data_IF_784695567159
#
_entry.id   IF_784695567159
#
_cell.length_a   1.000
_cell.length_b   1.000
_cell.length_c   1.000
_cell.angle_alpha   90.00
_cell.angle_beta   90.00
_cell.angle_gamma   90.00
#
_symmetry.space_group_name_H-M   'P 1'
#
loop_
_entity.id
_entity.type
_entity.pdbx_description
1 polymer ?
#
# COMPACT_ATOMS: atom_id res chain seq x y z
N UNK A 1 11.79 -15.86 5.81
CA UNK A 1 11.85 -14.41 6.02
C UNK A 1 12.47 -13.29 6.77
N UNK A 2 12.50 -12.31 5.84
CA UNK A 2 13.74 -11.22 6.42
C UNK A 2 13.09 -9.74 6.62
N UNK A 3 13.51 -9.07 6.96
CA UNK A 3 13.16 -7.63 7.23
C UNK A 3 12.37 -7.18 6.23
N UNK A 4 12.87 -7.50 5.03
CA UNK A 4 12.89 -6.65 3.68
C UNK A 4 11.54 -7.42 3.08
N UNK A 5 11.57 -8.47 3.26
CA UNK A 5 10.26 -9.08 2.78
C UNK A 5 8.84 -8.96 3.78
N UNK A 6 9.37 -8.81 5.28
CA UNK A 6 8.46 -7.93 6.39
C UNK A 6 7.86 -6.56 5.92
N UNK A 7 8.83 -5.95 5.35
CA UNK A 7 8.59 -4.66 4.92
C UNK A 7 7.78 -4.62 3.44
N UNK A 8 7.70 -4.93 2.51
CA UNK A 8 7.25 -5.21 0.95
C UNK A 8 6.11 -4.97 1.53
N UNK A 9 5.03 -5.25 2.32
CA UNK A 9 4.10 -5.05 2.38
C UNK A 9 3.30 -3.88 2.80
N UNK A 10 4.47 -2.95 3.97
CA UNK A 10 3.98 -1.91 3.48
C UNK A 10 4.09 -0.95 2.58
N UNK A 11 5.46 -1.18 1.41
CA UNK A 11 5.81 -0.46 0.66
C UNK A 11 4.81 -0.66 -0.53
N UNK A 12 4.07 -2.01 -0.68
CA UNK A 12 2.88 -2.76 -1.99
C UNK A 12 1.86 -1.10 -1.56
N UNK A 13 1.47 -1.41 -0.35
CA UNK A 13 -0.02 -0.65 0.35
C UNK A 13 0.76 1.07 -0.33
N UNK A 14 1.88 1.43 0.51
CA UNK A 14 2.00 2.73 -0.14
C UNK A 14 1.48 2.69 -1.41
N UNK A 15 2.33 2.10 -2.36
CA UNK A 15 2.12 2.17 -4.11
C UNK A 15 0.53 2.27 -4.78
N UNK A 16 -0.04 1.17 -4.09
CA UNK A 16 -1.27 1.19 -4.02
C UNK A 16 -1.71 2.34 -3.99
N UNK A 17 -2.13 3.08 -2.49
CA UNK A 17 -2.59 4.06 -2.40
C UNK A 17 -2.26 5.36 -3.15
N UNK A 18 -1.06 5.59 -3.78
CA UNK A 18 -0.95 6.43 -4.52
C UNK A 18 -1.32 6.15 -6.35
N UNK A 19 -1.14 5.07 -6.90
CA UNK A 19 -1.65 4.41 -7.71
C UNK A 19 -3.43 4.61 -7.99
N UNK A 20 -4.07 4.74 -6.95
CA UNK A 20 -5.66 4.27 -6.80
C UNK A 20 -5.71 5.91 -6.58
N UNK A 21 -5.11 6.88 -5.92
CA UNK A 21 -5.33 8.26 -6.39
C UNK A 21 -4.95 8.97 -7.48
N UNK A 22 -4.01 8.40 -8.47
CA UNK A 22 -3.39 8.82 -9.91
C UNK A 22 -4.82 8.14 -10.73
N UNK A 23 -5.10 7.00 -10.10
CA UNK A 23 -6.35 6.72 -11.26
C UNK A 23 -7.73 7.34 -11.13
N UNK A 24 -7.85 7.98 -10.05
CA UNK A 24 -8.95 8.90 -9.75
C UNK A 24 -9.16 10.49 -10.57
N UNK A 25 -7.92 10.64 -10.13
CA UNK A 25 -7.51 11.92 -11.22
C UNK A 25 -7.81 11.72 -12.64
N UNK A 26 -6.93 10.61 -13.34
CA UNK A 26 -7.47 10.43 -14.26
C UNK A 26 -8.75 10.40 -14.83
N UNK A 27 -9.77 9.70 -13.96
CA UNK A 27 -10.88 9.27 -14.45
C UNK A 27 -11.84 10.59 -13.97
N UNK A 28 -11.03 11.84 -13.30
CA UNK A 28 -12.23 12.74 -13.07
C UNK A 28 -11.56 13.60 -14.37
N UNK A 29 -10.45 13.79 -14.70
CA UNK A 29 -10.05 14.35 -16.09
C UNK A 29 -10.80 13.77 -17.19
N UNK A 30 -10.80 12.76 -16.94
CA UNK A 30 -11.72 12.41 -18.42
C UNK A 30 -13.34 12.52 -18.60
N UNK A 31 -13.87 12.97 -17.31
CA UNK A 31 -15.55 13.42 -17.41
C UNK A 31 -15.68 14.46 -17.93
N UNK A 32 -16.63 14.26 -19.52
CA UNK A 32 -16.72 15.32 -20.13
C UNK A 32 -17.38 16.67 -19.70
N UNK A 33 -17.62 17.10 -18.70
CA UNK A 33 -18.27 17.99 -17.58
C UNK A 33 -17.06 19.08 -17.05
N UNK A 34 -15.36 18.14 -16.85
CA UNK A 34 -14.29 18.69 -16.76
C UNK A 34 -13.39 19.99 -18.06
N UNK A 35 -13.85 19.44 -18.96
CA UNK A 35 -13.58 20.38 -20.21
C UNK A 35 -14.72 21.65 -20.18
N UNK A 36 -14.11 23.01 -19.75
CA UNK A 36 -14.91 23.83 -19.86
C UNK A 36 -14.89 24.13 -21.74
N UNK A 37 -16.31 23.76 -21.67
CA UNK A 37 -16.64 23.82 -23.67
C UNK A 37 -17.13 25.11 -23.11
N UNK A 38 -16.55 26.26 -23.49
CA UNK A 38 -16.93 27.07 -23.62
C UNK A 38 -16.64 27.98 -24.61
N UNK A 39 -17.12 27.42 -26.45
CA UNK A 39 -17.57 28.89 -27.04
C UNK A 39 -16.72 29.30 -28.42
N UNK A 40 -15.74 28.08 -28.57
CA UNK A 40 -15.43 28.47 -30.25
C UNK A 40 -15.28 27.12 -31.52
N UNK A 41 -15.63 27.85 -32.77
CA UNK A 41 -15.55 26.75 -33.33
C UNK A 41 -14.56 25.87 -34.14
N UNK A 42 -15.04 24.67 -34.18
CA UNK A 42 -14.20 23.61 -34.72
C UNK A 42 -13.01 23.55 -35.57
N UNK A 43 -11.89 23.52 -35.50
CA UNK A 43 -10.68 23.37 -36.63
C UNK A 43 -10.71 21.67 -36.87
N UNK A 44 -10.80 20.84 -38.13
CA UNK A 44 -10.88 19.57 -38.45
C UNK A 44 -8.69 18.99 -37.96
N UNK A 45 -9.03 18.28 -37.19
CA UNK A 45 -7.72 17.66 -36.24
C UNK A 45 -7.56 17.77 -34.90
N UNK A 46 -8.44 17.42 -34.19
CA UNK A 46 -8.59 17.34 -32.89
C UNK A 46 -8.27 15.09 -32.42
N UNK A 47 -6.95 15.75 -32.21
CA UNK A 47 -6.69 14.23 -31.87
C UNK A 47 -7.30 13.79 -30.50
N UNK A 48 -7.87 12.43 -30.28
CA UNK A 48 -8.61 12.31 -29.44
C UNK A 48 -8.15 12.37 -28.15
N UNK A 49 -7.95 13.60 -27.34
CA UNK A 49 -7.59 13.09 -25.84
C UNK A 49 -8.37 12.76 -24.95
N UNK A 50 -9.63 11.98 -25.36
CA UNK A 50 -10.50 11.20 -24.57
C UNK A 50 -10.05 9.50 -24.88
N UNK A 51 -9.60 9.88 -25.75
CA UNK A 51 -9.07 8.43 -26.27
C UNK A 51 -7.98 7.78 -25.57
N UNK A 52 -6.79 8.96 -25.59
CA UNK A 52 -5.53 8.60 -24.98
C UNK A 52 -5.97 8.65 -23.25
N UNK A 53 -6.72 8.73 -22.68
CA UNK A 53 -7.05 8.89 -21.59
C UNK A 53 -7.97 7.30 -21.03
N UNK A 54 -8.44 7.00 -22.26
CA UNK A 54 -9.20 6.06 -21.94
C UNK A 54 -8.27 4.68 -21.56
N UNK A 55 -7.52 5.07 -22.65
CA UNK A 55 -6.73 3.25 -22.69
C UNK A 55 -5.33 3.89 -21.22
N UNK A 56 -4.68 5.10 -20.90
CA UNK A 56 -4.21 5.25 -19.56
C UNK A 56 -5.19 4.62 -18.59
N UNK A 57 -6.33 4.85 -18.20
CA UNK A 57 -6.95 4.77 -17.32
C UNK A 57 -7.38 3.02 -17.21
N UNK A 58 -7.63 2.09 -18.47
CA UNK A 58 -7.67 1.19 -18.76
C UNK A 58 -5.78 0.14 -17.79
N UNK A 59 -4.80 0.91 -18.53
CA UNK A 59 -3.27 0.54 -17.97
C UNK A 59 -3.43 0.45 -16.98
N UNK A 60 -3.64 1.96 -16.11
CA UNK A 60 -3.95 2.14 -14.55
C UNK A 60 -4.68 1.13 -13.43
N UNK A 61 -6.12 0.80 -14.25
CA UNK A 61 -7.01 0.02 -13.53
C UNK A 61 -6.50 -1.21 -13.26
N UNK A 62 -5.30 -2.10 -14.73
CA UNK A 62 -4.99 -3.50 -14.86
C UNK A 62 -3.64 -3.68 -13.63
N UNK A 63 -2.88 -2.57 -13.58
CA UNK A 63 -1.72 -2.27 -13.24
C UNK A 63 -2.30 -2.32 -11.03
N UNK A 64 -3.54 -1.68 -10.97
CA UNK A 64 -3.45 -1.52 -9.41
C UNK A 64 -3.93 -3.08 -9.45
N UNK A 65 -4.71 -3.72 -10.67
CA UNK A 65 -5.34 -5.06 -9.84
C UNK A 65 -4.28 -5.96 -9.81
N UNK A 66 -2.99 -5.77 -10.52
CA UNK A 66 -1.98 -7.01 -9.88
C UNK A 66 -1.27 -6.73 -8.88
N UNK A 67 -0.74 -5.30 -8.51
CA UNK A 67 -0.17 -4.70 -7.33
C UNK A 67 -1.25 -5.37 -5.66
N UNK A 68 -2.89 -5.15 -6.11
CA UNK A 68 -3.52 -5.93 -4.60
C UNK A 68 -3.36 -7.14 -5.08
N UNK A 69 -3.14 -8.16 -5.66
CA UNK A 69 -2.82 -9.28 -5.69
C UNK A 69 -1.42 -9.84 -5.08
N UNK A 70 -0.49 -9.00 -5.54
CA UNK A 70 1.13 -9.10 -5.38
C UNK A 70 0.74 -8.70 -3.71
N UNK A 71 0.03 -7.51 -2.58
CA UNK A 71 -0.62 -7.25 -1.63
C UNK A 71 -0.84 -8.66 -0.96
N UNK A 72 -1.97 -9.14 -1.83
CA UNK A 72 -2.55 -9.98 -0.89
C UNK A 72 -1.39 -11.18 -0.44
N UNK A 73 -0.54 -12.10 -1.88
CA UNK A 73 0.36 -12.56 -1.33
C UNK A 73 1.27 -12.31 -0.53
N UNK A 74 1.53 -11.18 -0.08
CA UNK A 74 2.79 -10.44 0.72
C UNK A 74 1.97 -10.59 2.38
N UNK A 75 0.52 -10.07 1.98
CA UNK A 75 0.01 -10.32 3.51
C UNK A 75 -0.26 -11.78 4.23
N UNK A 76 -0.26 -12.76 3.31
CA UNK A 76 -0.55 -14.26 3.00
C UNK A 76 0.68 -14.89 3.95
N UNK A 77 2.08 -14.48 3.25
CA UNK A 77 3.44 -14.58 4.19
C UNK A 77 3.53 -14.16 5.08
N UNK A 78 3.48 -13.31 5.23
CA UNK A 78 3.82 -12.00 6.57
C UNK A 78 3.00 -12.70 7.55
N UNK A 79 1.22 -12.99 7.38
CA UNK A 79 0.56 -13.70 7.99
C UNK A 79 0.83 -15.49 8.90
N UNK A 80 1.14 -15.73 7.55
CA UNK A 80 1.84 -17.28 8.11
C UNK A 80 2.89 -17.19 9.03
N UNK A 81 4.15 -16.51 8.45
CA UNK A 81 5.12 -16.36 9.34
C UNK A 81 5.14 -15.97 10.88
N UNK A 82 4.26 -14.59 11.18
CA UNK A 82 3.76 -14.18 12.16
C UNK A 82 3.31 -15.82 13.09
N UNK A 83 2.30 -16.11 12.39
CA UNK A 83 1.50 -17.42 13.32
C UNK A 83 2.47 -18.40 13.45
N UNK A 84 3.36 -18.61 12.67
CA UNK A 84 4.78 -19.10 13.50
C UNK A 84 5.30 -18.92 14.69
N UNK A 85 5.21 -18.02 15.21
CA UNK A 85 6.39 -17.85 16.14
C UNK A 85 5.91 -18.55 17.47
N UNK A 86 6.17 -18.86 17.82
CA UNK A 86 5.68 -19.45 19.17
C UNK A 86 5.37 -18.21 20.81
N UNK A 87 6.48 -17.60 20.62
CA UNK A 87 6.59 -16.60 21.50
C UNK A 87 5.46 -16.01 21.29
N UNK A 88 4.53 -15.23 22.59
CA UNK A 88 3.37 -14.75 22.20
C UNK A 88 3.73 -13.39 22.23
N UNK A 89 4.20 -12.40 23.47
CA UNK A 89 4.83 -11.23 23.49
C UNK A 89 5.53 -11.21 21.49
N UNK A 90 6.80 -11.77 21.30
CA UNK A 90 7.54 -11.72 19.98
C UNK A 90 6.16 -11.72 18.79
N UNK A 91 5.12 -12.61 18.85
CA UNK A 91 4.15 -12.70 17.65
C UNK A 91 3.17 -11.32 18.06
N UNK A 92 3.12 -11.17 18.82
CA UNK A 92 2.07 -9.48 19.39
C UNK A 92 2.76 -8.47 18.11
N UNK A 93 4.61 -8.30 18.54
CA UNK A 93 4.91 -7.38 18.11
C UNK A 93 5.19 -7.11 16.56
N UNK A 94 5.33 -8.33 16.05
CA UNK A 94 5.39 -8.60 14.71
C UNK A 94 3.74 -8.12 14.00
N UNK A 95 3.17 -8.47 14.72
CA UNK A 95 1.43 -8.49 14.00
C UNK A 95 0.77 -6.86 13.89
N UNK A 96 1.42 -5.96 15.17
CA UNK A 96 1.15 -4.86 15.13
C UNK A 96 2.11 -3.88 14.51
N UNK A 97 3.31 -4.37 14.44
CA UNK A 97 4.58 -3.65 13.66
C UNK A 97 4.13 -3.76 12.11
N UNK A 98 3.79 -5.50 11.64
CA UNK A 98 4.09 -5.36 9.95
C UNK A 98 2.63 -5.60 9.18
N UNK A 99 1.57 -6.01 10.06
CA UNK A 99 0.11 -6.58 9.83
C UNK A 99 -0.45 -5.16 10.17
N UNK A 100 -0.53 -4.41 10.92
CA UNK A 100 -1.58 -3.41 11.32
C UNK A 100 -0.60 -2.29 10.93
N UNK A 101 0.59 -2.20 10.53
CA UNK A 101 1.36 -1.15 9.66
C UNK A 101 1.67 -0.07 11.17
N UNK A 102 1.67 -0.42 12.46
CA UNK A 102 2.03 0.35 13.47
C UNK A 102 3.42 0.97 13.66
N UNK A 103 4.11 2.42 13.90
CA UNK A 103 5.43 2.79 14.74
C UNK A 103 5.73 1.92 16.15
N UNK A 104 6.91 2.04 15.86
CA UNK A 104 7.07 1.30 17.24
C UNK A 104 6.72 1.51 19.05
N UNK A 105 6.49 3.07 18.67
CA UNK A 105 6.01 3.84 19.51
C UNK A 105 4.54 3.43 20.12
N UNK A 106 3.73 3.53 19.04
CA UNK A 106 2.22 3.03 18.97
C UNK A 106 2.43 1.18 18.93
N UNK A 107 3.51 0.35 19.18
CA UNK A 107 3.27 -0.61 19.43
C UNK A 107 3.35 -0.98 20.72
N UNK A 108 4.67 -0.34 21.10
CA UNK A 108 4.77 -0.62 22.74
C UNK A 108 3.91 0.65 23.53
N UNK A 109 3.05 1.39 22.68
CA UNK A 109 2.02 1.62 23.65
C UNK A 109 0.59 0.69 23.91
N UNK A 110 0.60 0.11 22.61
CA UNK A 110 -0.64 -0.72 22.48
C UNK A 110 -0.13 -2.14 23.53
N UNK A 111 0.66 -2.99 23.32
CA UNK A 111 1.46 -3.58 24.45
C UNK A 111 1.35 -3.59 25.78
N UNK A 112 1.89 -2.36 26.04
CA UNK A 112 1.81 -1.78 27.58
C UNK A 112 2.50 -2.51 28.40
N UNK A 113 2.67 -2.72 29.86
CA UNK A 113 3.56 -3.41 30.55
C UNK A 113 5.01 -2.32 30.60
N UNK A 114 4.73 -1.24 30.86
CA UNK A 114 6.39 -0.61 30.45
C UNK A 114 7.13 -0.83 29.26
N UNK A 115 6.52 -1.83 28.80
CA UNK A 115 7.44 -1.39 27.36
C UNK A 115 7.76 -0.11 26.62
N UNK A 116 8.86 -0.19 26.10
CA UNK A 116 9.81 1.13 25.35
C UNK A 116 9.62 0.40 23.81
N UNK A 117 9.64 1.99 22.99
CA UNK A 117 9.56 1.52 21.45
C UNK A 117 10.97 0.95 20.82
N UNK A 118 12.38 1.45 21.89
CA UNK A 118 13.58 0.61 21.43
C UNK A 118 13.77 -0.95 22.18
N UNK A 119 12.70 -1.54 23.04
CA UNK A 119 12.72 -2.36 23.63
C UNK A 119 11.39 -3.29 22.95
N UNK A 120 10.61 -3.25 22.01
CA UNK A 120 9.78 -3.75 20.96
C UNK A 120 10.73 -3.80 19.58
N UNK A 121 11.39 -3.09 19.40
CA UNK A 121 12.40 -3.04 18.52
C UNK A 121 13.51 -3.87 18.66
N UNK A 122 14.00 -3.86 19.87
CA UNK A 122 15.10 -4.96 19.84
C UNK A 122 14.51 -6.10 19.94
N UNK A 123 13.85 -6.76 20.67
CA UNK A 123 12.51 -7.72 20.40
C UNK A 123 13.00 -8.27 19.05
N UNK A 124 11.88 -7.56 18.20
CA UNK A 124 11.80 -8.07 17.09
C UNK A 124 12.94 -7.98 16.57
N UNK A 125 13.98 -7.52 16.39
CA UNK A 125 15.33 -7.53 15.56
C UNK A 125 16.24 -8.71 15.85
N UNK A 126 16.42 -8.76 17.49
CA UNK A 126 16.77 -9.97 18.07
C UNK A 126 16.19 -11.64 17.21
N UNK A 127 14.82 -10.93 17.17
CA UNK A 127 13.70 -12.63 16.68
C UNK A 127 14.72 -12.96 15.12
N UNK A 128 14.68 -11.74 14.52
CA UNK A 128 15.17 -11.83 13.20
C UNK A 128 16.79 -12.11 12.88
N UNK A 129 17.59 -12.37 13.90
CA UNK A 129 18.64 -12.08 14.00
C UNK A 129 19.16 -13.63 14.51
N UNK A 130 17.90 -14.07 15.27
CA UNK A 130 18.27 -15.31 15.75
C UNK A 130 17.89 -16.77 14.81
#
# INVERSE_FOLDING_TARGET
MTLQELSQYYKLRERLNRDEEILDSLRAAACPGAQNLSGMPHAPGVRDKVGDLAVEIADMTERIRYLKEEIDRAEAAVTEFVESIENDQTRMIFRLRFLRCLTWGEVAAVIGGRNTEDGVKSACYRYLSS
#
